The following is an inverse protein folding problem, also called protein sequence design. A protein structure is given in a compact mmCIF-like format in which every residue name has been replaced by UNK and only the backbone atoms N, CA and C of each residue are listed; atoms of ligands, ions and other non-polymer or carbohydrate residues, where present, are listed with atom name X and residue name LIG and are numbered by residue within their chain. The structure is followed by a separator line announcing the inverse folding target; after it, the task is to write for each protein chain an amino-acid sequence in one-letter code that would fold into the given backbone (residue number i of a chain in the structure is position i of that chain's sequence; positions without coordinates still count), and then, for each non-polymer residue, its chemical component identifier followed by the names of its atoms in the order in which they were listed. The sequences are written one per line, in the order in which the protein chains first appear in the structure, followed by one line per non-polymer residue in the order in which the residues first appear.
data_IF_496961780306
#
_entry.id   IF_496961780306
#
_cell.length_a   1.000
_cell.length_b   1.000
_cell.length_c   1.000
_cell.angle_alpha   90.00
_cell.angle_beta   90.00
_cell.angle_gamma   90.00
#
_symmetry.space_group_name_H-M   'P 1'
#
loop_
_entity.id
_entity.type
_entity.pdbx_description
1 polymer ?
#
# COMPACT_ATOMS: atom_id res chain seq x y z
N UNK A 1 15.66 -27.85 5.33
CA UNK A 1 15.69 -28.98 3.98
C UNK A 1 14.03 -29.06 3.47
N UNK A 2 13.52 -29.08 2.52
CA UNK A 2 12.07 -28.94 1.88
C UNK A 2 12.42 -30.91 1.20
N UNK A 3 11.76 -31.47 1.87
CA UNK A 3 11.75 -33.14 1.62
C UNK A 3 10.53 -32.97 0.07
N UNK A 4 10.66 -33.02 -1.06
CA UNK A 4 10.00 -32.43 -2.48
C UNK A 4 8.74 -33.79 -2.20
N UNK A 5 9.67 -34.75 -2.10
CA UNK A 5 8.55 -36.54 -1.79
C UNK A 5 7.41 -35.63 -0.80
N UNK A 6 7.44 -35.57 0.21
CA UNK A 6 6.62 -35.50 1.30
C UNK A 6 5.67 -34.40 0.71
N UNK A 7 6.41 -33.35 -0.04
CA UNK A 7 5.72 -32.25 -0.38
C UNK A 7 4.61 -32.39 -1.58
N UNK A 8 4.87 -33.56 -2.81
CA UNK A 8 4.45 -33.60 -3.56
C UNK A 8 3.09 -34.86 -3.01
N UNK A 9 3.03 -35.53 -1.80
CA UNK A 9 2.48 -36.21 -1.28
C UNK A 9 1.38 -35.46 -1.07
N UNK A 10 1.28 -34.30 0.00
CA UNK A 10 0.59 -33.63 0.26
C UNK A 10 -0.07 -32.71 -0.39
N UNK A 11 0.57 -31.89 -1.76
CA UNK A 11 -0.11 -31.76 -2.77
C UNK A 11 -1.67 -32.17 -3.36
N UNK A 12 -1.11 -33.54 -3.52
CA UNK A 12 -1.79 -34.60 -4.49
C UNK A 12 -3.14 -34.97 -3.34
N UNK A 13 -2.73 -34.79 -2.35
CA UNK A 13 -3.70 -35.11 -1.11
C UNK A 13 -5.04 -34.27 -1.26
N UNK A 14 -4.69 -32.63 -1.41
CA UNK A 14 -5.40 -31.66 -1.16
C UNK A 14 -6.02 -31.19 -2.90
N UNK A 15 -5.29 -31.97 -3.51
CA UNK A 15 -5.45 -31.82 -5.20
C UNK A 15 -7.31 -31.26 -5.00
N UNK A 16 -7.92 -32.45 -4.39
CA UNK A 16 -10.01 -32.11 -4.96
C UNK A 16 -10.53 -31.19 -3.70
N UNK A 17 -9.53 -30.52 -2.86
CA UNK A 17 -9.91 -29.34 -2.38
C UNK A 17 -9.36 -27.93 -3.08
N UNK A 18 -8.18 -28.09 -3.55
CA UNK A 18 -7.88 -26.96 -4.65
C UNK A 18 -8.82 -27.38 -5.56
N UNK A 19 -9.30 -28.33 -6.46
CA UNK A 19 -10.20 -28.06 -7.51
C UNK A 19 -11.94 -27.49 -7.53
N UNK A 20 -12.08 -27.76 -6.33
CA UNK A 20 -13.21 -27.67 -5.49
C UNK A 20 -13.38 -25.80 -5.01
N UNK A 21 -12.30 -25.57 -4.68
CA UNK A 21 -12.21 -23.83 -4.51
C UNK A 21 -12.00 -23.40 -5.38
N UNK A 22 -11.15 -23.62 -6.50
CA UNK A 22 -11.16 -23.12 -7.76
C UNK A 22 -12.29 -22.81 -8.80
N UNK A 23 -12.95 -23.86 -8.84
CA UNK A 23 -14.78 -23.48 -9.26
C UNK A 23 -15.39 -22.85 -8.74
N UNK A 24 -15.91 -23.10 -6.94
CA UNK A 24 -16.48 -22.19 -6.66
C UNK A 24 -15.98 -20.43 -6.64
N UNK A 25 -14.76 -20.35 -6.66
CA UNK A 25 -13.94 -19.53 -6.65
C UNK A 25 -14.49 -18.47 -8.41
N UNK A 26 -14.36 -19.36 -9.12
CA UNK A 26 -14.70 -18.76 -10.46
C UNK A 26 -16.24 -18.73 -10.93
N UNK A 27 -17.07 -19.59 -9.80
CA UNK A 27 -18.94 -19.09 -9.95
C UNK A 27 -18.85 -17.73 -9.42
N UNK A 28 -18.21 -17.48 -8.22
CA UNK A 28 -18.42 -16.42 -7.64
C UNK A 28 -17.83 -14.81 -8.14
N UNK A 29 -16.65 -15.04 -8.96
CA UNK A 29 -16.08 -14.13 -9.43
C UNK A 29 -17.47 -13.63 -10.80
N UNK A 30 -17.71 -14.37 -11.62
CA UNK A 30 -18.57 -14.61 -12.71
C UNK A 30 -19.92 -13.76 -12.05
N UNK A 31 -20.30 -14.26 -11.03
CA UNK A 31 -21.75 -13.13 -10.31
C UNK A 31 -21.18 -11.89 -10.05
N UNK A 32 -20.07 -11.41 -9.51
CA UNK A 32 -19.26 -10.26 -9.10
C UNK A 32 -19.57 -9.37 -10.71
N UNK A 33 -19.11 -10.09 -11.51
CA UNK A 33 -19.02 -9.30 -13.07
C UNK A 33 -19.99 -9.28 -13.65
N UNK A 34 -21.13 -9.93 -13.14
CA UNK A 34 -22.66 -9.86 -13.62
C UNK A 34 -23.32 -8.49 -12.77
N UNK A 35 -22.65 -8.43 -11.80
CA UNK A 35 -22.96 -7.28 -10.71
C UNK A 35 -22.59 -6.22 -11.50
N UNK A 36 -21.09 -5.92 -11.76
CA UNK A 36 -20.55 -5.16 -11.98
C UNK A 36 -20.86 -4.49 -13.46
N UNK A 37 -21.34 -5.14 -14.33
CA UNK A 37 -22.31 -4.94 -15.42
C UNK A 37 -23.78 -4.40 -15.54
N UNK A 38 -24.12 -4.56 -14.61
CA UNK A 38 -25.68 -4.05 -13.95
C UNK A 38 -25.01 -2.80 -13.54
N UNK A 39 -24.37 -2.44 -12.98
CA UNK A 39 -23.90 -1.21 -12.21
C UNK A 39 -23.49 -0.30 -13.20
N UNK A 40 -22.24 -0.97 -14.18
CA UNK A 40 -22.29 0.31 -15.65
C UNK A 40 -23.49 0.41 -16.27
N UNK A 41 -24.21 -0.21 -16.32
CA UNK A 41 -25.87 0.45 -16.87
C UNK A 41 -26.71 0.98 -15.93
N UNK A 42 -26.31 1.41 -14.86
CA UNK A 42 -27.33 2.07 -14.14
C UNK A 42 -26.66 3.43 -14.00
N UNK A 43 -27.84 4.57 -14.04
CA UNK A 43 -27.46 5.69 -14.17
C UNK A 43 -26.76 5.94 -13.01
N UNK A 44 -25.35 7.06 -13.06
CA UNK A 44 -24.97 7.68 -11.85
C UNK A 44 -26.00 7.95 -10.63
N UNK A 45 -27.17 8.60 -10.98
CA UNK A 45 -28.05 9.49 -10.01
C UNK A 45 -28.92 8.04 -8.99
N UNK A 46 -28.91 7.32 -9.90
CA UNK A 46 -29.30 5.40 -8.86
C UNK A 46 -28.35 5.06 -8.31
N UNK A 47 -27.10 4.95 -8.69
CA UNK A 47 -25.81 4.49 -8.10
C UNK A 47 -25.65 5.19 -6.85
N UNK A 48 -25.51 6.29 -7.00
CA UNK A 48 -25.80 7.68 -5.41
C UNK A 48 -26.85 6.96 -4.47
N UNK A 49 -27.73 7.46 -5.06
CA UNK A 49 -29.13 7.10 -4.39
C UNK A 49 -28.88 5.97 -3.81
N UNK A 50 -28.46 4.81 -3.81
CA UNK A 50 -28.54 3.79 -3.29
C UNK A 50 -27.57 3.30 -2.55
N UNK A 51 -26.28 3.63 -3.01
CA UNK A 51 -24.95 3.15 -1.81
C UNK A 51 -25.42 4.61 -1.05
N UNK A 52 -25.42 5.58 -0.97
CA UNK A 52 -25.78 6.68 0.00
C UNK A 52 -26.63 6.35 0.73
N UNK A 53 -27.85 6.01 0.82
CA UNK A 53 -28.63 5.37 1.86
C UNK A 53 -28.71 4.19 2.30
N UNK A 54 -27.39 3.38 1.79
CA UNK A 54 -26.92 2.21 2.75
C UNK A 54 -25.93 2.22 3.75
N UNK A 55 -26.17 1.55 5.30
CA UNK A 55 -24.86 1.91 6.18
C UNK A 55 -24.00 0.58 5.91
N UNK A 56 -23.87 0.10 4.41
CA UNK A 56 -23.31 -1.66 4.76
C UNK A 56 -22.27 -1.38 3.14
N UNK A 57 -22.12 -0.54 2.63
CA UNK A 57 -21.19 -0.22 1.23
C UNK A 57 -19.80 0.04 2.47
N UNK A 58 -18.70 0.06 1.55
CA UNK A 58 -17.00 0.25 1.63
C UNK A 58 -16.42 1.16 0.40
N UNK A 59 -17.46 1.39 -0.21
CA UNK A 59 -17.21 2.36 -1.48
C UNK A 59 -18.21 2.64 -2.31
N UNK A 60 -18.20 4.03 -2.38
CA UNK A 60 -18.58 4.79 -3.70
C UNK A 60 -18.21 5.44 -4.84
N UNK A 61 -18.37 4.70 -5.80
CA UNK A 61 -17.63 5.29 -7.37
C UNK A 61 -18.03 6.98 -7.46
N UNK A 62 -17.11 7.24 -7.90
CA UNK A 62 -17.07 9.02 -8.57
C UNK A 62 -18.36 9.06 -9.63
N UNK A 63 -18.38 10.01 -10.14
CA UNK A 63 -19.25 10.73 -11.38
C UNK A 63 -18.44 10.03 -12.44
N UNK A 64 -17.02 9.80 -12.46
CA UNK A 64 -16.64 9.34 -13.23
C UNK A 64 -17.23 8.32 -13.97
N UNK A 65 -18.09 7.04 -13.77
CA UNK A 65 -18.49 5.72 -13.90
C UNK A 65 -20.19 6.59 -14.75
N UNK A 66 -19.92 7.81 -14.57
CA UNK A 66 -21.12 8.16 -15.53
C UNK A 66 -21.53 8.33 -17.24
N UNK A 67 -20.67 7.61 -17.58
CA UNK A 67 -20.30 7.52 -19.07
C UNK A 67 -20.77 5.95 -19.24
N UNK A 68 -21.02 5.18 -18.19
CA UNK A 68 -21.08 3.69 -18.07
C UNK A 68 -20.52 2.62 -18.00
N UNK A 69 -19.20 3.24 -17.72
CA UNK A 69 -18.18 2.19 -17.55
C UNK A 69 -17.15 2.33 -16.26
N UNK A 70 -17.03 1.79 -15.64
CA UNK A 70 -16.44 1.08 -14.66
C UNK A 70 -15.01 1.25 -14.54
N UNK A 71 -14.45 0.77 -15.55
CA UNK A 71 -12.69 1.00 -16.05
C UNK A 71 -12.23 2.59 -17.23
N UNK A 72 -11.36 3.16 -16.74
CA UNK A 72 -10.61 4.45 -17.36
C UNK A 72 -9.62 3.72 -18.19
N UNK A 73 -9.85 3.66 -19.54
CA UNK A 73 -8.75 3.25 -20.50
C UNK A 73 -7.90 3.83 -20.27
N UNK A 74 -6.30 3.35 -20.29
CA UNK A 74 -5.33 4.21 -20.87
C UNK A 74 -5.22 4.53 -22.15
N UNK A 75 -5.11 5.84 -23.13
CA UNK A 75 -5.48 6.33 -24.32
C UNK A 75 -3.52 6.20 -25.34
N UNK A 76 -2.91 5.16 -24.54
CA UNK A 76 -1.00 5.25 -25.39
C UNK A 76 -1.13 4.10 -25.57
N UNK A 77 -1.05 3.51 -26.93
CA UNK A 77 -0.15 2.58 -27.25
C UNK A 77 1.25 2.11 -27.78
N UNK A 78 1.89 1.45 -27.05
CA UNK A 78 3.55 1.67 -28.11
C UNK A 78 4.23 0.20 -28.80
N UNK A 79 4.43 0.03 -29.78
CA UNK A 79 4.88 -0.36 -30.54
C UNK A 79 6.17 -1.32 -29.93
N UNK A 80 6.57 -1.02 -29.05
CA UNK A 80 7.40 -1.55 -28.26
C UNK A 80 8.48 -0.98 -26.84
N UNK A 81 9.20 -1.49 -26.21
CA UNK A 81 9.56 -0.85 -24.74
C UNK A 81 10.42 0.53 -25.25
N UNK A 82 10.89 1.15 -25.76
CA UNK A 82 11.74 2.17 -26.29
C UNK A 82 10.58 3.32 -26.01
N UNK A 83 9.75 2.96 -27.02
CA UNK A 83 8.26 4.22 -27.00
C UNK A 83 7.94 4.42 -25.53
N UNK A 84 7.69 3.37 -24.73
CA UNK A 84 6.82 3.61 -23.08
C UNK A 84 8.08 4.15 -22.38
N UNK A 85 9.46 3.65 -22.76
CA UNK A 85 10.30 4.31 -22.13
C UNK A 85 10.50 5.83 -22.05
N UNK A 86 10.73 6.61 -23.33
CA UNK A 86 10.69 7.76 -23.51
C UNK A 86 9.34 8.29 -23.14
N UNK A 87 7.94 7.51 -23.54
CA UNK A 87 6.96 8.54 -22.41
C UNK A 87 7.25 8.42 -20.92
N UNK A 88 7.51 7.76 -20.04
CA UNK A 88 8.03 7.51 -18.51
C UNK A 88 8.91 8.77 -18.80
N UNK A 89 10.01 8.99 -19.23
CA UNK A 89 10.82 9.92 -19.34
C UNK A 89 10.20 11.53 -19.21
N UNK A 90 9.75 11.60 -20.48
CA UNK A 90 8.92 12.99 -20.53
C UNK A 90 7.80 13.25 -19.46
N UNK A 91 6.99 11.94 -18.83
CA UNK A 91 6.49 12.35 -17.70
C UNK A 91 6.98 12.30 -16.63
N UNK A 92 8.28 12.08 -16.24
CA UNK A 92 9.04 12.41 -14.46
C UNK A 92 9.90 13.31 -15.07
N UNK A 93 10.62 13.71 -16.37
CA UNK A 93 11.01 14.88 -16.77
C UNK A 93 11.08 15.74 -15.54
N UNK A 94 11.94 16.67 -15.01
CA UNK A 94 12.12 17.45 -13.63
C UNK A 94 11.11 17.28 -12.79
N UNK A 95 10.30 16.40 -12.24
CA UNK A 95 9.76 16.08 -11.81
C UNK A 95 9.83 14.94 -10.64
N UNK A 96 9.56 15.72 -8.64
CA UNK A 96 10.22 14.86 -7.98
C UNK A 96 9.27 13.60 -7.39
N UNK A 97 9.45 12.82 -6.89
CA UNK A 97 9.14 11.73 -6.89
C UNK A 97 9.47 11.23 -5.87
N UNK A 98 9.00 10.55 -4.29
CA UNK A 98 9.91 10.49 -3.13
C UNK A 98 8.97 9.23 -2.60
N UNK A 99 9.77 7.98 -1.74
CA UNK A 99 9.45 7.37 -0.98
C UNK A 99 10.40 7.09 -0.11
N UNK A 100 9.52 6.31 1.01
CA UNK A 100 10.24 5.72 2.41
C UNK A 100 9.73 4.54 2.64
N UNK A 101 10.63 3.70 3.08
CA UNK A 101 10.34 2.58 3.60
C UNK A 101 11.21 2.18 4.92
N UNK A 102 10.93 1.48 5.10
CA UNK A 102 11.20 0.87 7.00
C UNK A 102 11.44 -0.89 7.03
N UNK A 103 12.81 -0.90 8.07
CA UNK A 103 12.88 -2.06 8.18
C UNK A 103 13.65 -1.90 9.68
N UNK A 104 13.40 -3.22 10.41
CA UNK A 104 13.38 -3.22 11.57
C UNK A 104 14.55 -4.83 11.96
N UNK A 105 15.03 -4.61 13.19
CA UNK A 105 15.41 -5.91 14.12
C UNK A 105 14.68 -5.84 14.94
N UNK A 106 13.73 -6.93 15.47
CA UNK A 106 12.94 -7.09 16.39
C UNK A 106 13.78 -7.78 17.68
N UNK A 107 13.02 -7.40 18.89
CA UNK A 107 13.39 -8.03 19.94
C UNK A 107 13.90 -9.64 20.01
N UNK A 108 15.40 -9.60 19.98
CA UNK A 108 15.67 -11.11 20.16
C UNK A 108 15.59 -11.70 21.34
N UNK A 109 15.58 -13.18 21.13
CA UNK A 109 16.03 -13.88 22.15
C UNK A 109 17.18 -13.94 23.02
N UNK A 110 18.61 -13.47 22.02
CA UNK A 110 19.47 -13.25 22.56
C UNK A 110 19.69 -12.21 23.64
N UNK A 111 19.04 -11.43 23.56
CA UNK A 111 19.42 -10.94 25.27
C UNK A 111 18.06 -10.73 26.31
N UNK A 112 18.21 -11.10 28.00
CA UNK A 112 17.68 -10.81 28.60
C UNK A 112 16.38 -9.27 28.66
N UNK A 113 17.10 -8.05 27.87
CA UNK A 113 16.42 -7.11 28.17
C UNK A 113 16.16 -6.79 26.58
N UNK A 114 14.73 -6.55 26.10
CA UNK A 114 14.74 -6.19 25.16
C UNK A 114 14.55 -5.08 24.22
N UNK A 115 15.83 -5.10 23.41
CA UNK A 115 16.51 -4.02 22.53
C UNK A 115 16.41 -4.26 21.46
N UNK A 116 15.73 -3.33 19.99
CA UNK A 116 15.63 -3.73 18.86
C UNK A 116 15.67 -2.27 18.24
N UNK A 117 16.15 -2.64 16.61
CA UNK A 117 16.23 -1.10 16.26
C UNK A 117 14.98 -0.94 14.99
N UNK A 118 15.20 0.29 14.55
CA UNK A 118 13.99 0.73 13.08
C UNK A 118 14.79 1.42 12.27
N UNK A 119 15.28 0.95 10.94
CA UNK A 119 16.18 1.94 9.88
C UNK A 119 14.67 2.63 8.96
N UNK A 120 14.63 3.99 8.85
CA UNK A 120 13.92 4.16 7.99
C UNK A 120 15.13 4.80 6.68
N UNK A 121 14.56 3.98 5.28
CA UNK A 121 15.46 4.33 4.10
C UNK A 121 14.21 5.30 3.17
N UNK A 122 15.04 6.50 2.50
CA UNK A 122 14.41 6.77 1.57
C UNK A 122 14.92 7.37 0.24
N UNK A 123 14.40 8.05 -1.03
CA UNK A 123 14.36 7.89 -2.33
C UNK A 123 13.80 8.73 -2.79
N UNK A 124 14.45 9.71 -3.13
CA UNK A 124 14.23 11.18 -3.55
C UNK A 124 14.34 11.12 -5.17
N UNK A 125 13.80 11.31 -6.27
CA UNK A 125 14.71 11.58 -7.48
C UNK A 125 14.09 12.89 -8.16
N UNK A 126 14.99 13.44 -8.73
CA UNK A 126 14.21 14.99 -9.17
C UNK A 126 13.79 14.54 -10.48
N UNK A 127 14.45 13.34 -11.21
CA UNK A 127 14.25 13.58 -12.43
C UNK A 127 15.15 14.01 -13.52
N UNK A 128 16.16 14.92 -13.19
CA UNK A 128 16.74 15.86 -13.94
C UNK A 128 18.10 15.59 -13.62
N UNK A 129 18.74 15.71 -14.99
CA UNK A 129 20.18 15.34 -15.72
C UNK A 129 21.06 16.23 -14.71
N UNK A 130 20.68 17.57 -14.38
CA UNK A 130 21.87 18.40 -14.25
C UNK A 130 21.16 18.00 -12.08
N UNK A 131 20.58 17.17 -11.67
CA UNK A 131 20.32 16.99 -10.04
C UNK A 131 20.39 15.90 -9.81
N UNK A 132 21.36 15.96 -8.36
CA UNK A 132 21.39 14.47 -7.85
C UNK A 132 20.13 14.00 -6.92
N UNK A 133 19.83 12.61 -7.51
CA UNK A 133 18.98 12.25 -6.22
C UNK A 133 19.41 11.94 -4.97
N UNK A 134 18.53 11.74 -4.14
CA UNK A 134 19.07 11.36 -2.96
C UNK A 134 18.48 10.07 -2.05
N UNK A 135 19.34 9.35 -1.81
CA UNK A 135 19.15 7.97 -1.25
C UNK A 135 19.99 7.93 0.23
N UNK A 136 18.69 7.53 1.11
CA UNK A 136 19.67 7.85 2.11
C UNK A 136 19.08 7.20 3.63
N UNK A 137 19.24 6.87 4.49
CA UNK A 137 18.41 6.30 5.92
C UNK A 137 18.75 6.62 6.96
N UNK A 138 17.95 6.83 7.84
CA UNK A 138 17.75 7.75 9.45
C UNK A 138 17.57 5.77 10.16
N UNK A 139 18.57 5.70 11.27
CA UNK A 139 18.51 4.19 11.87
C UNK A 139 18.48 4.72 13.53
N UNK A 140 17.41 4.07 13.86
CA UNK A 140 16.86 4.62 15.54
C UNK A 140 17.07 3.42 16.34
N UNK A 141 18.09 3.52 17.40
CA UNK A 141 18.00 2.21 18.53
C UNK A 141 16.36 2.24 19.36
N UNK A 142 16.05 1.38 19.41
CA UNK A 142 14.97 1.06 20.81
C UNK A 142 15.30 0.45 21.46
N UNK A 143 15.49 1.44 22.69
CA UNK A 143 15.69 0.76 24.44
C UNK A 143 14.80 0.28 25.30
N UNK A 144 14.94 -0.11 26.08
CA UNK A 144 13.90 -0.55 27.26
C UNK A 144 13.10 0.03 27.68
N UNK A 145 13.49 1.06 27.16
CA UNK A 145 12.23 2.21 28.15
C UNK A 145 11.17 2.70 26.98
N UNK A 146 11.52 2.58 25.73
CA UNK A 146 10.90 2.52 24.62
C UNK A 146 9.91 1.65 23.77
N UNK A 147 10.63 0.24 24.71
CA UNK A 147 9.59 -1.11 24.50
C UNK A 147 8.82 -1.43 25.50
N UNK A 148 9.14 -0.88 26.35
CA UNK A 148 8.71 -1.59 27.90
C UNK A 148 7.59 -0.55 28.95
N UNK A 149 7.67 1.10 27.97
CA UNK A 149 6.88 2.15 28.82
C UNK A 149 5.69 1.69 29.02
N UNK A 150 5.04 1.94 29.68
CA UNK A 150 3.42 2.14 30.45
C UNK A 150 2.32 2.45 29.68
N UNK A 151 2.34 1.70 28.64
CA UNK A 151 1.05 1.61 27.55
C UNK A 151 -0.26 1.14 28.31
N UNK A 152 -1.41 1.76 28.49
CA UNK A 152 -2.98 1.33 28.98
C UNK A 152 -2.54 -0.19 29.43
N UNK A 153 -2.52 -0.97 28.22
CA UNK A 153 -2.49 -2.32 28.36
C UNK A 153 -1.33 -3.10 28.09
N UNK A 154 -0.77 -4.03 28.62
CA UNK A 154 0.70 -5.00 28.31
C UNK A 154 1.10 -5.38 26.89
N UNK A 155 1.82 -4.69 26.01
CA UNK A 155 1.57 -5.00 24.52
C UNK A 155 3.18 -5.89 24.41
N UNK A 156 2.96 -6.96 23.26
CA UNK A 156 4.45 -7.37 23.07
C UNK A 156 5.04 -5.89 22.91
N UNK A 157 6.40 -6.32 22.43
CA UNK A 157 7.65 -5.51 22.17
C UNK A 157 7.57 -5.19 20.84
N UNK A 158 7.38 -6.39 20.11
CA UNK A 158 7.76 -6.64 18.71
C UNK A 158 7.00 -5.76 17.83
N UNK A 159 5.36 -5.50 18.76
CA UNK A 159 4.51 -4.44 18.27
C UNK A 159 4.65 -3.45 18.58
N UNK A 160 6.17 -2.86 18.83
CA UNK A 160 6.22 -1.69 19.12
C UNK A 160 7.23 -1.23 18.23
N UNK A 161 7.65 -2.21 17.96
CA UNK A 161 9.15 -1.99 16.75
C UNK A 161 8.23 -1.85 15.76
N UNK A 162 7.50 -2.51 15.40
CA UNK A 162 6.01 -2.34 13.87
C UNK A 162 5.70 -0.98 13.82
N UNK A 163 5.13 -0.26 15.37
CA UNK A 163 4.87 0.77 15.51
C UNK A 163 6.17 1.60 15.00
N UNK A 164 7.07 1.78 15.35
CA UNK A 164 8.30 2.88 15.21
C UNK A 164 8.26 3.11 13.99
N UNK A 165 8.77 1.69 13.32
CA UNK A 165 8.80 1.26 11.83
C UNK A 165 7.85 2.58 11.09
N UNK A 166 6.26 1.76 10.95
CA UNK A 166 5.58 2.73 10.51
C UNK A 166 5.37 4.54 10.94
N UNK A 167 5.22 4.79 12.08
CA UNK A 167 5.67 5.74 12.20
C UNK A 167 6.97 6.75 12.35
N UNK A 168 7.62 6.15 11.88
CA UNK A 168 8.98 6.70 11.11
C UNK A 168 8.96 6.86 10.09
N UNK A 169 8.21 6.21 8.80
CA UNK A 169 8.33 5.98 7.33
C UNK A 169 6.72 7.23 7.60
N UNK A 170 5.79 7.26 8.10
CA UNK A 170 4.92 8.73 7.79
C UNK A 170 5.48 9.90 8.29
N UNK A 171 6.02 9.77 9.09
CA UNK A 171 7.04 11.29 9.59
C UNK A 171 7.89 11.77 8.56
N UNK A 172 8.52 10.71 7.89
CA UNK A 172 9.49 10.82 6.33
C UNK A 172 8.70 11.68 5.33
N UNK A 173 7.77 10.91 5.18
CA UNK A 173 6.80 11.26 3.79
C UNK A 173 6.30 12.53 4.29
N UNK A 174 6.17 13.11 5.71
CA UNK A 174 5.18 14.11 6.26
C UNK A 174 6.49 15.27 6.00
N UNK A 175 7.98 15.10 5.85
CA UNK A 175 9.11 16.19 6.10
C UNK A 175 8.95 16.39 5.00
N UNK A 176 8.79 15.59 3.59
CA UNK A 176 8.65 15.85 2.32
C UNK A 176 7.68 16.41 1.52
N UNK A 177 6.64 16.26 2.34
CA UNK A 177 5.21 17.13 1.54
C UNK A 177 5.47 18.59 2.28
N UNK A 178 5.94 18.49 3.56
CA UNK A 178 6.64 20.04 3.99
C UNK A 178 7.55 20.77 3.31
N UNK A 179 8.86 19.84 2.63
CA UNK A 179 10.00 20.06 2.05
C UNK A 179 9.10 20.59 0.79
N UNK A 180 7.98 20.32 -0.04
CA UNK A 180 7.84 20.40 -1.06
C UNK A 180 6.93 21.02 -1.43
N UNK A 181 6.07 21.89 -0.40
CA UNK A 181 5.00 22.85 -0.07
C UNK A 181 5.37 24.31 -1.09
N UNK A 182 4.41 24.72 -1.54
CA UNK A 182 4.89 25.91 -2.47
C UNK A 182 5.06 25.70 -3.81
N UNK A 183 5.44 24.34 -3.90
CA UNK A 183 6.11 23.68 -5.32
C UNK A 183 5.39 24.70 -6.78
N UNK A 184 3.99 24.98 -6.60
CA UNK A 184 3.48 25.74 -7.78
C UNK A 184 3.64 26.96 -8.08
N UNK A 185 4.27 27.72 -7.07
CA UNK A 185 4.58 29.11 -7.03
C UNK A 185 5.97 29.35 -7.12
N UNK A 186 6.90 28.16 -7.26
CA UNK A 186 8.31 27.91 -7.19
C UNK A 186 8.34 27.93 -9.25
N UNK A 187 7.23 27.71 -10.01
CA UNK A 187 7.10 26.78 -11.25
C UNK A 187 7.76 25.49 -11.70
N UNK A 188 7.56 24.87 -10.21
CA UNK A 188 8.03 23.38 -10.18
C UNK A 188 7.03 22.43 -10.68
N UNK A 189 7.15 21.44 -11.40
CA UNK A 189 6.42 20.06 -11.69
C UNK A 189 5.89 19.38 -10.66
N UNK A 190 4.89 18.87 -10.66
CA UNK A 190 3.87 18.39 -9.59
C UNK A 190 5.07 17.32 -8.79
N UNK A 191 5.13 17.66 -8.16
CA UNK A 191 6.10 16.70 -6.80
C UNK A 191 4.91 15.20 -6.58
N UNK A 192 5.28 13.84 -6.29
CA UNK A 192 4.69 12.92 -5.70
C UNK A 192 5.13 11.83 -4.73
N UNK A 193 4.84 12.21 -3.38
CA UNK A 193 4.99 11.21 -2.75
C UNK A 193 4.53 9.77 -2.88
N UNK A 194 4.83 8.63 -2.40
CA UNK A 194 4.55 6.95 -2.23
C UNK A 194 4.85 6.70 -1.26
N UNK A 195 3.83 6.17 -0.23
CA UNK A 195 3.73 5.19 0.88
C UNK A 195 3.45 3.38 0.41
N UNK A 196 5.14 2.87 0.62
CA UNK A 196 4.31 1.52 0.61
C UNK A 196 3.42 0.82 1.92
N UNK A 197 2.28 1.36 1.28
CA UNK A 197 1.39 1.34 2.64
C UNK A 197 0.16 1.26 2.10
N UNK A 198 -1.41 0.64 2.52
CA UNK A 198 -2.78 1.59 2.27
C UNK A 198 -2.82 2.87 3.21
N UNK A 199 -3.09 3.62 3.04
CA UNK A 199 -3.97 5.16 3.67
C UNK A 199 -5.03 4.72 4.26
N UNK A 200 -5.86 3.68 4.17
CA UNK A 200 -6.67 2.77 4.41
C UNK A 200 -6.20 1.89 5.53
N UNK A 201 -5.95 1.69 6.68
CA UNK A 201 -4.94 0.72 7.10
C UNK A 201 -6.11 0.17 7.97
N UNK A 202 -6.23 -0.74 7.62
CA UNK A 202 -7.32 -1.92 8.79
C UNK A 202 -6.65 -2.67 9.95
N UNK A 203 -6.82 -1.67 10.97
CA UNK A 203 -6.14 -2.67 11.77
C UNK A 203 -6.55 -3.17 12.95
N UNK A 204 -6.38 -4.20 13.33
CA UNK A 204 -6.66 -5.12 14.42
C UNK A 204 -6.52 -5.66 15.61
N UNK A 205 -5.27 -4.18 15.45
CA UNK A 205 -4.56 -4.43 17.44
C UNK A 205 -5.32 -3.03 17.80
N UNK A 206 -6.07 -2.57 18.82
CA UNK A 206 -6.91 -1.83 19.36
C UNK A 206 -6.08 -0.63 19.98
N UNK A 207 -4.49 -0.94 20.88
CA UNK A 207 -3.91 -0.10 21.40
C UNK A 207 -3.05 0.97 20.50
N UNK A 208 -2.71 0.39 19.15
CA UNK A 208 -2.08 1.14 18.18
C UNK A 208 -3.26 1.73 17.06
N UNK A 209 -4.00 1.15 17.55
CA UNK A 209 -4.81 1.30 16.08
C UNK A 209 -5.25 3.27 16.16
N UNK A 210 -5.45 3.92 17.13
CA UNK A 210 -5.84 5.26 17.07
C UNK A 210 -4.56 6.27 16.49
N UNK A 211 -3.19 5.45 17.14
CA UNK A 211 -2.22 6.06 16.65
C UNK A 211 -1.97 6.44 15.39
N UNK A 212 -2.07 4.98 14.92
CA UNK A 212 -1.53 4.92 13.06
C UNK A 212 -2.93 5.52 12.68
N UNK A 213 -4.31 5.44 12.91
CA UNK A 213 -5.28 6.20 12.21
C UNK A 213 -4.88 7.71 12.32
N UNK A 214 -4.76 8.38 13.86
CA UNK A 214 -4.24 9.95 13.79
C UNK A 214 -2.50 10.23 12.99
N UNK A 215 -2.01 9.32 12.18
CA UNK A 215 -0.76 9.49 11.69
C UNK A 215 -1.23 9.54 10.61
N UNK A 216 -1.51 8.68 10.06
CA UNK A 216 -2.57 8.80 8.37
C UNK A 216 -3.49 9.83 7.99
N UNK A 217 -4.31 9.75 9.05
CA UNK A 217 -5.30 10.92 9.13
C UNK A 217 -4.50 12.52 8.55
N UNK A 218 -3.29 12.18 9.94
CA UNK A 218 -2.57 14.09 10.00
C UNK A 218 -1.75 14.11 8.17
N UNK A 219 -0.96 12.63 7.86
CA UNK A 219 0.00 12.57 5.85
C UNK A 219 -1.44 13.37 5.27
N UNK A 220 -2.69 12.40 5.45
CA UNK A 220 -3.76 13.06 3.99
C UNK A 220 -4.01 14.12 4.11
N UNK A 221 -4.46 14.66 6.05
CA UNK A 221 -4.31 16.21 5.71
C UNK A 221 -3.36 17.30 5.11
N UNK A 222 -2.11 16.67 5.64
CA UNK A 222 -0.60 17.41 4.91
C UNK A 222 -0.61 17.52 3.90
N UNK A 223 -1.28 16.45 3.31
CA UNK A 223 -0.73 16.19 1.71
C UNK A 223 -1.96 17.82 1.15
N UNK A 224 -3.06 17.82 1.56
CA UNK A 224 -3.94 18.48 1.36
C UNK A 224 -3.47 20.07 1.57
N UNK A 225 -3.00 20.73 2.89
CA UNK A 225 -2.99 22.14 2.92
C UNK A 225 -1.68 22.00 2.14
N UNK A 226 -0.41 21.40 1.94
CA UNK A 226 0.70 21.44 1.48
C UNK A 226 0.85 21.17 0.03
N UNK A 227 -0.37 21.04 -0.72
CA UNK A 227 -1.02 20.83 -2.24
C UNK A 227 0.23 19.53 -3.21
N UNK A 228 0.72 18.75 -2.01
CA UNK A 228 1.69 18.02 -2.69
C UNK A 228 1.69 16.56 -2.44
N UNK A 229 0.43 15.74 -3.76
CA UNK A 229 -0.02 14.82 -3.88
C UNK A 229 0.73 13.45 -3.06
N UNK A 230 0.15 12.50 -2.47
CA UNK A 230 0.66 11.45 -1.77
C UNK A 230 -0.09 10.32 -2.42
N UNK A 231 0.21 8.97 -2.67
CA UNK A 231 -0.38 7.89 -2.77
C UNK A 231 0.07 6.35 -2.07
N UNK A 232 -0.45 6.31 -1.57
CA UNK A 232 -0.72 4.28 -0.73
C UNK A 232 -0.71 3.34 -2.25
N UNK A 233 0.11 3.30 -1.90
CA UNK A 233 0.49 1.53 -3.25
C UNK A 233 0.34 0.57 -2.79
N UNK A 234 -0.50 -0.46 -3.03
CA UNK A 234 -0.23 -1.62 -2.31
C UNK A 234 -0.46 -2.77 -3.78
N UNK A 235 0.78 -3.30 -3.76
CA UNK A 235 0.89 -4.13 -4.95
C UNK A 235 -0.16 -5.18 -5.07
N UNK A 236 -0.59 -6.04 -3.85
CA UNK A 236 -1.17 -7.19 -3.82
C UNK A 236 -2.44 -6.95 -2.78
N UNK A 237 -3.45 -6.75 -3.00
CA UNK A 237 -4.91 -5.97 -2.35
C UNK A 237 -5.06 -7.34 -2.09
N UNK A 238 -5.67 -7.57 -0.71
CA UNK A 238 -7.02 -8.66 -0.48
C UNK A 238 -8.04 -8.01 -0.38
N UNK A 239 -7.98 -6.82 -0.77
CA UNK A 239 -9.69 -5.87 -0.16
C UNK A 239 -10.44 -6.05 -0.86
N UNK A 240 -12.00 -5.59 -0.09
CA UNK A 240 -13.40 -6.10 -0.81
C UNK A 240 -14.37 -5.27 -0.78
N UNK A 241 -14.02 -3.59 -0.92
CA UNK A 241 -14.25 -2.35 -1.26
C UNK A 241 -15.37 -2.61 -2.28
N UNK A 242 -14.84 -2.83 -3.40
CA UNK A 242 -15.51 -3.06 -4.85
C UNK A 242 -16.42 -3.95 -4.58
N UNK A 243 -16.34 -5.37 -4.15
CA UNK A 243 -17.38 -6.29 -3.36
C UNK A 243 -18.52 -6.12 -2.58
N UNK A 244 -18.13 -5.16 -1.74
CA UNK A 244 -19.24 -4.52 -0.75
C UNK A 244 -19.95 -3.71 -1.15
N UNK A 245 -19.11 -2.58 -1.76
CA UNK A 245 -19.91 -1.89 -2.85
C UNK A 245 -21.00 -2.56 -3.57
N UNK A 246 -20.89 -3.80 -4.72
CA UNK A 246 -21.54 -4.40 -5.54
C UNK A 246 -22.63 -4.82 -4.57
N UNK A 247 -22.35 -5.96 -3.48
CA UNK A 247 -23.27 -6.46 -2.74
C UNK A 247 -24.54 -5.64 -2.15
N UNK A 248 -24.06 -4.10 -2.21
CA UNK A 248 -24.62 -3.23 -1.32
C UNK A 248 -25.65 -2.56 -2.67
N UNK A 249 -24.82 -2.64 -3.51
CA UNK A 249 -25.79 -2.05 -4.56
C UNK A 249 -27.19 -3.24 -5.63
N UNK A 250 -26.75 -4.36 -4.93
CA UNK A 250 -27.63 -5.61 -5.36
C UNK A 250 -28.68 -6.15 -4.60
N UNK A 251 -28.58 -5.48 -3.21
CA UNK A 251 -29.55 -5.81 -2.25
C UNK A 251 -29.41 -6.69 -1.52
N UNK A 252 -28.21 -7.60 -1.92
CA UNK A 252 -28.17 -8.82 -0.69
C UNK A 252 -28.58 -10.00 -1.85
N UNK A 253 -29.05 -10.01 -3.30
CA UNK A 253 -28.61 -11.26 -4.35
C UNK A 253 -27.50 -11.98 -4.43
N UNK A 254 -26.66 -11.33 -4.16
CA UNK A 254 -25.03 -11.84 -3.88
C UNK A 254 -24.50 -12.54 -3.17
N UNK A 255 -24.36 -13.75 -3.21
CA UNK A 255 -23.64 -14.78 -2.33
C UNK A 255 -22.46 -13.85 -1.83
N UNK A 256 -22.50 -14.12 -0.18
CA UNK A 256 -21.08 -13.08 0.18
C UNK A 256 -20.31 -14.41 0.40
N UNK A 257 -19.64 -14.14 -0.61
CA UNK A 257 -18.42 -15.40 -1.05
C UNK A 257 -16.91 -14.94 -0.17
N UNK A 258 -16.62 -15.36 1.04
CA UNK A 258 -15.45 -14.87 1.81
C UNK A 258 -14.32 -14.94 1.47
N UNK A 259 -14.02 -15.99 -0.04
CA UNK A 259 -12.32 -15.88 -0.60
C UNK A 259 -12.24 -14.85 -1.76
N UNK A 260 -13.32 -14.18 -2.55
CA UNK A 260 -13.11 -13.36 -3.50
C UNK A 260 -12.43 -12.06 -3.08
N UNK A 261 -11.74 -11.14 -3.75
CA UNK A 261 -11.23 -10.23 -3.60
C UNK A 261 -11.56 -9.32 -4.81
N UNK A 262 -11.20 -8.02 -4.43
CA UNK A 262 -11.78 -7.05 -5.99
C UNK A 262 -10.52 -7.01 -6.58
N UNK A 263 -9.29 -7.89 -6.75
CA UNK A 263 -8.38 -7.39 -7.91
C UNK A 263 -8.80 -9.22 -8.59
N UNK A 264 -9.84 -10.18 -8.13
CA UNK A 264 -10.03 -11.43 -8.54
C UNK A 264 -11.28 -11.09 -9.53
N UNK A 265 -12.30 -10.35 -9.43
CA UNK A 265 -13.42 -9.66 -10.42
C UNK A 265 -12.40 -8.74 -11.19
N UNK A 266 -11.70 -7.89 -10.88
CA UNK A 266 -10.76 -6.61 -12.00
C UNK A 266 -10.28 -7.72 -12.83
N UNK A 267 -9.66 -8.38 -12.80
CA UNK A 267 -9.31 -9.84 -13.67
C UNK A 267 -9.92 -10.07 -14.68
N UNK A 268 -10.96 -10.66 -13.80
CA UNK A 268 -12.06 -11.70 -14.36
C UNK A 268 -12.67 -11.20 -16.00
N UNK A 269 -13.38 -11.88 -16.99
CA UNK A 269 -13.56 -11.63 -18.11
C UNK A 269 -15.23 -11.93 -18.36
N UNK A 270 -15.56 -10.60 -18.75
CA UNK A 270 -17.05 -10.31 -18.96
C UNK A 270 -17.79 -10.98 -19.66
N UNK A 271 -18.75 -11.54 -19.66
CA UNK A 271 -19.96 -12.61 -20.64
C UNK A 271 -19.24 -11.73 -22.11
N UNK A 272 -19.68 -10.73 -22.39
CA UNK A 272 -18.94 -10.05 -23.87
C UNK A 272 -17.67 -9.93 -24.43
N UNK A 273 -16.37 -11.27 -23.34
CA UNK A 273 -15.40 -11.11 -23.92
C UNK A 273 -14.23 -9.96 -23.57
N UNK A 274 -14.76 -8.42 -22.92
CA UNK A 274 -14.23 -7.68 -22.28
C UNK A 274 -13.84 -8.55 -20.94
N UNK A 275 -12.21 -7.61 -20.52
CA UNK A 275 -11.76 -7.90 -18.86
C UNK A 275 -12.30 -6.49 -18.81
N UNK A 276 -12.76 -6.49 -16.89
CA UNK A 276 -13.13 -5.81 -16.47
C UNK A 276 -11.88 -3.83 -16.23
N UNK A 277 -10.54 -4.90 -15.91
CA UNK A 277 -9.16 -4.30 -16.88
C UNK A 277 -8.82 -4.84 -17.63
N UNK A 278 -8.70 -4.02 -18.73
CA UNK A 278 -8.56 -5.03 -19.73
C UNK A 278 -7.01 -4.53 -20.68
N UNK A 279 -6.41 -3.71 -20.27
CA UNK A 279 -4.84 -3.39 -20.96
C UNK A 279 -4.03 -2.67 -19.83
N UNK A 280 -2.25 -3.10 -19.83
CA UNK A 280 -1.92 -1.89 -19.00
C UNK A 280 -1.93 -0.68 -19.41
N UNK A 281 -2.13 -0.33 -17.89
CA UNK A 281 -2.22 1.41 -18.06
C UNK A 281 -3.66 1.30 -17.74
N UNK A 282 -4.55 1.00 -17.80
CA UNK A 282 -6.15 0.93 -17.36
C UNK A 282 -6.10 0.97 -15.81
N UNK A 283 -7.20 1.79 -15.73
CA UNK A 283 -7.40 2.02 -13.84
C UNK A 283 -9.32 1.95 -13.69
N UNK A 284 -9.69 1.79 -12.51
CA UNK A 284 -11.20 2.05 -12.17
C UNK A 284 -10.97 3.10 -11.97
N UNK A 285 -12.37 3.70 -12.02
CA UNK A 285 -13.00 5.10 -11.85
C UNK A 285 -12.52 5.25 -10.05
N UNK A 286 -12.32 6.53 -10.13
CA UNK A 286 -12.15 6.74 -8.69
C UNK A 286 -13.60 6.36 -7.66
N UNK A 287 -12.89 5.78 -6.66
CA UNK A 287 -13.82 5.26 -5.84
C UNK A 287 -13.79 5.87 -3.84
N UNK A 288 -14.81 6.69 -3.64
CA UNK A 288 -14.59 7.31 -2.29
C UNK A 288 -14.46 6.28 -1.32
N UNK A 289 -14.03 5.53 -0.50
CA UNK A 289 -13.88 4.99 0.91
C UNK A 289 -15.07 5.06 2.02
N UNK A 290 -15.83 4.15 2.34
CA UNK A 290 -16.88 4.45 3.13
C UNK A 290 -16.70 3.27 3.52
N UNK A 291 -15.50 2.69 4.13
CA UNK A 291 -15.03 1.56 4.96
C UNK A 291 -15.67 2.30 6.50
N UNK A 292 -16.25 0.89 7.31
CA UNK A 292 -16.35 1.50 8.44
C UNK A 292 -15.40 1.43 9.22
N UNK A 293 -15.50 1.85 10.33
CA UNK A 293 -14.07 1.91 11.40
C UNK A 293 -12.93 3.27 11.08
N UNK A 294 -13.31 3.83 9.73
CA UNK A 294 -12.37 5.45 9.22
C UNK A 294 -13.33 6.34 8.86
N UNK A 295 -14.25 6.78 10.35
CA UNK A 295 -14.84 8.40 10.86
C UNK A 295 -13.88 9.12 10.52
N UNK A 296 -12.91 9.09 11.06
CA UNK A 296 -11.39 10.06 10.71
C UNK A 296 -11.52 10.59 9.89
N UNK A 297 -11.86 10.17 8.45
CA UNK A 297 -11.26 9.98 7.48
C UNK A 297 -12.35 11.07 6.92
N UNK A 298 -13.23 11.13 7.98
CA UNK A 298 -14.65 12.31 7.03
C UNK A 298 -14.56 13.10 7.35
N UNK A 299 -14.48 14.29 6.16
CA UNK A 299 -14.80 15.27 6.01
C UNK A 299 -16.11 16.31 6.97
N UNK A 300 -16.10 16.52 7.91
CA UNK A 300 -16.92 17.69 8.95
C UNK A 300 -18.00 18.01 8.26
N UNK A 301 -17.55 18.78 7.36
CA UNK A 301 -18.38 19.73 6.92
C UNK A 301 -19.16 19.16 5.29
N UNK A 302 -18.20 17.78 4.69
CA UNK A 302 -19.42 17.52 3.39
C UNK A 302 -19.60 15.49 4.24
N UNK A 303 -19.19 15.27 4.75
CA UNK A 303 -19.56 14.08 5.24
C UNK A 303 -18.86 12.96 4.30
N UNK A 304 -17.73 13.19 3.31
CA UNK A 304 -17.36 12.25 2.26
C UNK A 304 -15.89 11.72 3.06
N UNK A 305 -15.44 11.14 2.52
CA UNK A 305 -13.97 10.70 2.48
C UNK A 305 -13.82 11.58 2.23
N UNK A 306 -12.31 11.74 3.21
CA UNK A 306 -10.98 12.18 2.52
C UNK A 306 -9.81 11.64 1.78
N UNK A 307 -10.52 10.11 1.66
CA UNK A 307 -9.75 9.21 1.19
C UNK A 307 -10.49 8.15 0.10
N UNK A 308 -10.05 8.20 -1.26
CA UNK A 308 -10.66 7.07 -2.27
C UNK A 308 -9.45 6.26 -2.59
N UNK A 309 -9.75 5.38 -4.16
CA UNK A 309 -8.99 4.52 -4.44
C UNK A 309 -9.12 4.19 -5.88
N UNK A 310 -8.46 3.85 -6.60
CA UNK A 310 -8.38 3.31 -7.42
C UNK A 310 -7.73 2.17 -7.76
N UNK A 311 -7.79 0.79 -8.79
CA UNK A 311 -7.24 0.14 -9.09
C UNK A 311 -6.45 0.33 -10.24
N UNK A 312 -4.89 -0.21 -10.62
CA UNK A 312 -4.22 0.43 -11.77
C UNK A 312 -3.95 -0.87 -12.06
N UNK A 313 -3.81 -1.10 -13.55
CA UNK A 313 -3.37 -2.00 -14.55
C UNK A 313 -1.93 -1.78 -14.68
N UNK A 314 -1.06 -3.01 -13.70
CA UNK A 314 0.89 -2.26 -13.87
C UNK A 314 1.59 -3.22 -15.09
N UNK A 315 1.12 -4.31 -14.79
CA UNK A 315 1.70 -5.77 -15.82
C UNK A 315 0.34 -6.42 -16.61
N UNK A 316 0.56 -7.21 -17.26
CA UNK A 316 -0.29 -7.88 -18.75
C UNK A 316 -0.46 -9.26 -17.46
N UNK A 317 -0.14 -9.84 -16.61
CA UNK A 317 0.14 -10.97 -15.92
C UNK A 317 -0.99 -11.15 -14.35
N UNK A 318 -0.41 -9.88 -13.71
CA UNK A 318 -0.16 -9.94 -12.25
C UNK A 318 -1.63 -9.25 -12.08
N UNK A 319 -2.32 -9.57 -10.99
CA UNK A 319 -2.96 -8.50 -10.59
C UNK A 319 -3.39 -7.03 -10.14
N UNK A 320 -3.99 -6.25 -10.54
CA UNK A 320 -4.04 -5.04 -10.59
C UNK A 320 -3.66 -4.34 -8.69
N UNK A 321 -3.01 -2.99 -9.10
CA UNK A 321 -2.42 -2.42 -7.91
C UNK A 321 -3.55 -1.47 -7.38
N UNK A 322 -3.32 -1.81 -6.07
CA UNK A 322 -4.15 -0.84 -5.58
C UNK A 322 -3.68 0.52 -4.99
N UNK A 323 -4.50 1.69 -5.68
CA UNK A 323 -3.87 3.14 -4.89
C UNK A 323 -4.72 3.51 -4.14
N UNK A 324 -4.53 3.72 -2.89
CA UNK A 324 -5.21 4.64 -2.02
C UNK A 324 -4.89 6.15 -2.13
N UNK A 325 -5.64 6.76 -2.69
CA UNK A 325 -5.32 8.45 -2.72
C UNK A 325 -6.00 9.40 -1.95
N UNK A 326 -5.95 10.66 -1.35
CA UNK A 326 -6.70 11.25 -0.79
C UNK A 326 -7.35 11.97 -1.92
N UNK A 327 -8.81 12.38 -1.08
CA UNK A 327 -9.92 12.69 -2.07
C UNK A 327 -9.54 13.74 -2.84
N UNK A 328 -8.75 14.82 -2.26
CA UNK A 328 -8.91 16.24 -2.98
C UNK A 328 -7.69 16.28 -4.33
N UNK A 329 -6.78 15.30 -4.17
CA UNK A 329 -6.32 15.08 -5.53
C UNK A 329 -7.32 14.85 -6.84
N UNK A 330 -8.51 14.35 -6.78
CA UNK A 330 -9.50 13.96 -7.47
C UNK A 330 -10.37 14.79 -7.73
N UNK A 331 -10.90 15.76 -6.63
CA UNK A 331 -11.52 16.51 -6.46
C UNK A 331 -10.81 17.88 -6.98
N UNK A 332 -9.60 18.27 -7.35
CA UNK A 332 -8.98 18.70 -7.76
C UNK A 332 -8.45 18.45 -9.47
N UNK A 333 -9.36 17.72 -9.92
CA UNK A 333 -8.51 17.41 -11.43
C UNK A 333 -7.59 16.90 -11.68
N UNK A 334 -6.58 16.63 -10.67
CA UNK A 334 -5.27 16.46 -10.54
C UNK A 334 -4.79 14.80 -11.05
N UNK A 335 -6.10 13.78 -11.04
CA UNK A 335 -5.60 12.62 -10.87
C UNK A 335 -5.00 11.81 -11.54
N UNK A 336 -5.39 12.01 -12.74
CA UNK A 336 -4.68 11.03 -14.12
C UNK A 336 -3.48 11.48 -14.54
N UNK A 337 -2.75 13.02 -13.90
CA UNK A 337 -1.34 13.68 -13.52
C UNK A 337 -1.07 12.90 -12.87
N UNK A 338 -1.79 12.51 -11.33
CA UNK A 338 -0.88 11.55 -10.39
C UNK A 338 -0.72 10.03 -11.02
N UNK A 339 -1.96 9.32 -11.33
CA UNK A 339 -1.42 8.12 -12.24
C UNK A 339 -0.70 7.95 -13.13
N UNK A 340 -0.57 9.50 -14.27
CA UNK A 340 0.57 9.30 -15.17
C UNK A 340 1.80 8.69 -14.73
N UNK A 341 2.34 9.65 -13.71
CA UNK A 341 3.22 9.72 -12.72
C UNK A 341 3.49 8.36 -11.96
N UNK A 342 2.51 7.65 -11.55
CA UNK A 342 2.34 5.85 -10.89
C UNK A 342 2.81 5.19 -12.41
N UNK A 343 2.33 5.29 -13.45
CA UNK A 343 2.36 4.54 -14.69
C UNK A 343 3.91 4.76 -14.80
N UNK A 344 4.28 5.85 -14.98
CA UNK A 344 5.83 6.20 -15.37
C UNK A 344 6.56 5.57 -14.44
N UNK A 345 6.37 5.27 -13.36
CA UNK A 345 7.37 4.84 -12.13
C UNK A 345 7.33 3.25 -12.51
N UNK A 346 6.18 2.90 -12.64
CA UNK A 346 5.68 1.12 -13.22
C UNK A 346 6.72 1.27 -14.52
N UNK A 347 6.57 2.07 -15.74
CA UNK A 347 7.77 1.33 -16.48
C UNK A 347 9.03 1.32 -16.79
N UNK A 348 9.28 2.35 -15.61
CA UNK A 348 10.73 2.81 -15.21
C UNK A 348 11.05 1.22 -14.26
N UNK A 349 10.44 0.55 -12.77
CA UNK A 349 10.43 0.00 -12.27
C UNK A 349 10.07 -1.30 -12.43
N UNK A 350 9.63 -1.80 -14.43
CA UNK A 350 9.45 -3.04 -14.99
C UNK A 350 7.50 -3.74 -14.37
N UNK A 351 6.81 -2.75 -13.79
CA UNK A 351 5.68 -3.21 -13.47
C UNK A 351 5.77 -2.88 -11.56
N UNK A 352 6.56 -2.52 -11.25
CA UNK A 352 6.59 -2.08 -9.74
C UNK A 352 6.92 -0.16 -9.81
N UNK A 353 6.44 0.61 -8.96
CA UNK A 353 7.19 1.94 -8.92
C UNK A 353 8.60 1.84 -8.43
N UNK A 354 9.73 2.19 -9.26
CA UNK A 354 10.66 2.15 -9.26
C UNK A 354 11.40 2.76 -7.88
N UNK A 355 10.70 4.19 -7.91
CA UNK A 355 10.82 5.18 -6.54
C UNK A 355 11.29 4.27 -5.35
N UNK A 356 9.76 3.34 -4.99
CA UNK A 356 9.47 2.57 -3.85
C UNK A 356 10.61 1.44 -3.95
N UNK A 357 10.69 0.63 -4.94
CA UNK A 357 11.90 -0.59 -4.68
C UNK A 357 13.39 0.20 -4.54
N UNK A 358 13.78 1.53 -4.60
CA UNK A 358 14.66 1.99 -4.73
C UNK A 358 15.00 2.27 -2.63
N UNK A 359 13.50 2.87 -2.07
CA UNK A 359 13.41 3.32 -0.70
C UNK A 359 13.81 1.91 -0.41
N UNK A 360 12.54 1.00 -0.25
CA UNK A 360 12.92 -0.48 -0.18
C UNK A 360 14.55 -0.91 0.44
N UNK A 361 15.07 -0.79 -1.24
CA UNK A 361 16.89 -0.94 -0.90
C UNK A 361 17.78 -0.03 0.15
N UNK A 362 17.06 0.96 -0.06
CA UNK A 362 18.00 1.57 1.18
C UNK A 362 17.63 1.14 2.53
N UNK A 363 16.31 1.19 2.52
CA UNK A 363 16.08 0.36 4.48
C UNK A 363 16.73 -0.82 4.62
N UNK A 364 16.91 -1.90 4.00
CA UNK A 364 17.05 -3.29 4.35
C UNK A 364 18.38 -3.04 5.03
N UNK A 365 17.85 -3.76 6.13
CA UNK A 365 18.93 -4.33 7.15
C UNK A 365 19.32 -5.68 6.87
N UNK A 366 20.26 -5.84 6.13
CA UNK A 366 20.77 -7.58 5.72
C UNK A 366 21.33 -8.17 7.06
N UNK A 367 21.30 -9.90 7.39
CA UNK A 367 21.62 -10.31 8.07
C UNK A 367 22.85 -9.64 8.25
N UNK A 368 23.90 -9.62 7.85
CA UNK A 368 25.14 -8.81 8.22
C UNK A 368 25.33 -7.78 9.32
N UNK A 369 24.38 -6.82 8.66
CA UNK A 369 24.18 -5.55 9.76
C UNK A 369 23.48 -5.97 10.98
N UNK A 370 22.89 -7.15 11.11
CA UNK A 370 22.28 -7.65 12.34
C UNK A 370 23.22 -8.12 13.31
N UNK A 371 24.50 -8.71 12.61
CA UNK A 371 25.57 -9.66 13.33
C UNK A 371 26.06 -8.16 13.65
N UNK A 372 26.47 -7.29 13.58
CA UNK A 372 27.40 -5.83 13.48
C UNK A 372 26.50 -5.14 14.47
N UNK A 373 25.40 -4.58 14.51
CA UNK A 373 24.21 -4.46 15.19
C UNK A 373 24.29 -4.90 16.91
N UNK A 374 24.42 -6.52 17.26
CA UNK A 374 24.44 -7.66 18.35
C UNK A 374 25.51 -7.48 18.63
N UNK A 375 26.92 -7.22 18.13
CA UNK A 375 28.19 -7.37 18.48
C UNK A 375 29.04 -5.77 19.01
N UNK A 376 28.19 -4.69 18.47
CA UNK A 376 28.19 -3.70 18.52
C UNK A 376 27.76 -3.58 20.34
N UNK A 377 26.73 -4.07 20.76
CA UNK A 377 25.54 -4.31 21.36
C UNK A 377 26.19 -4.81 22.67
N UNK A 378 27.30 -6.40 22.40
CA UNK A 378 27.82 -6.83 23.36
C UNK A 378 29.27 -6.20 23.71
N UNK A 379 29.82 -5.43 22.82
CA UNK A 379 31.09 -4.37 23.27
C UNK A 379 30.61 -3.56 23.97
N UNK A 380 29.52 -2.70 24.32
CA UNK A 380 28.74 -1.51 25.03
C UNK A 380 28.21 -2.39 26.07
N UNK A 381 27.62 -3.25 26.52
CA UNK A 381 27.25 -3.96 27.54
C UNK A 381 28.85 -4.34 28.52
N UNK A 382 29.37 -5.48 27.71
CA UNK A 382 30.83 -5.26 28.56
C UNK A 382 31.68 -4.39 28.93
N UNK A 383 31.72 -3.21 28.25
CA UNK A 383 32.10 -2.18 28.62
C UNK A 383 31.42 -1.30 29.87
N UNK A 384 30.64 -1.29 29.72
CA UNK A 384 29.83 -0.67 30.84
C UNK A 384 29.07 -1.20 31.93
N UNK A 385 30.00 -3.04 31.51
CA UNK A 385 29.47 -3.52 32.74
C UNK A 385 27.78 -3.91 33.13
N UNK A 386 26.85 -3.78 32.06
CA UNK A 386 25.89 -3.81 32.28
C UNK A 386 25.39 -5.42 32.35
N UNK A 387 24.42 -5.96 32.86
CA UNK A 387 24.29 -7.45 33.10
C UNK A 387 23.26 -7.73 32.05
N UNK A 388 23.64 -7.59 30.94
CA UNK A 388 22.78 -7.92 29.53
C UNK A 388 23.22 -10.01 29.29
N UNK A 389 22.96 -10.64 30.34
CA UNK A 389 22.66 -11.96 29.59
C UNK A 389 22.56 -12.66 28.56
N UNK A 390 23.49 -13.03 27.83
CA UNK A 390 22.87 -13.46 26.17
C UNK A 390 22.41 -15.07 26.54
N UNK A 391 21.10 -15.66 26.03
CA UNK A 391 20.84 -16.55 25.61
C UNK A 391 21.50 -17.81 25.52
N UNK A 392 22.27 -18.59 26.44
CA UNK A 392 22.79 -20.41 26.38
C UNK A 392 22.62 -20.69 24.61
N UNK A 393 21.55 -20.66 24.62
CA UNK A 393 21.17 -21.62 22.88
C UNK A 393 21.67 -21.18 21.89
N UNK A 394 21.90 -19.57 21.69
CA UNK A 394 22.38 -18.86 20.40
C UNK A 394 23.76 -19.12 20.32
N UNK A 395 24.70 -19.01 21.28
CA UNK A 395 26.46 -19.18 21.85
C UNK A 395 26.59 -20.47 21.04
N UNK A 396 25.79 -21.44 21.19
CA UNK A 396 25.62 -22.90 21.10
C UNK A 396 25.32 -22.83 19.43
N UNK A 397 24.67 -22.22 18.65
CA UNK A 397 24.44 -22.45 17.61
C UNK A 397 26.02 -21.88 16.37
N UNK A 398 26.64 -20.58 17.04
CA UNK A 398 27.86 -19.73 16.52
C UNK A 398 28.67 -20.60 16.50
N UNK A 399 28.91 -21.61 17.22
CA UNK A 399 29.88 -22.34 17.76
C UNK A 399 30.09 -23.55 16.32
N UNK A 400 28.79 -23.95 15.92
CA UNK A 400 28.83 -25.16 14.77
C UNK A 400 28.56 -24.97 13.61
N UNK A 401 28.58 -23.42 13.37
CA UNK A 401 28.72 -23.14 11.96
C UNK A 401 30.22 -22.61 11.51
#
# INVERSE_FOLDING_TARGET
MLFRQTLNEELEKKREEFQRFISEHTSDVDAFLDGLMRLEQTSFADIDSRLSSGDKTAAVPSCEIADGSFSRRFDKAWENHEQARRWAAEVLDARVTFAADGSQIYTGKETLVPIAAVQIGWFENPHDIDSSYEKNARFRLLTPADLLSEWEEPMNPDIRVEAARYLGEVERLGEFLEKKAGWQSRGERMPLAFFDNPLLVPFSQKGLQKKFLDATVGLVRQSKETGVPLVGYVDRSFSRDILSMLEAFLDGESRSASAVFDASVLRGVKKDGSRALGSWGDRTCFCYSTRRGLEAFLDPLTGKSDVGFAYLQTTADSAPARLDIPAWIYENDILNEVIDVVRAECVVGLGYPYVLETADQAAVISTRDREVFFRALQELTTREKLDFSVARKDASKQRRR
#
